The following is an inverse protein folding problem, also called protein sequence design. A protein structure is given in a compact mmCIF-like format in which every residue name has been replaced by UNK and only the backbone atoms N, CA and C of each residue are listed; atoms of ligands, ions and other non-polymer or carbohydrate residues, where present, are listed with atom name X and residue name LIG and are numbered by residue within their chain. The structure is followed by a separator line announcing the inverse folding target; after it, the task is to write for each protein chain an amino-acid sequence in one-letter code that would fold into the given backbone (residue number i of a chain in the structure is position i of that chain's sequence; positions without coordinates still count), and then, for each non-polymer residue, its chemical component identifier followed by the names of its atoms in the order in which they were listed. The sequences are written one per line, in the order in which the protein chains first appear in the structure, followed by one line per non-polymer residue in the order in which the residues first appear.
data_IF_325789524354
#
_entry.id   IF_325789524354
#
_cell.length_a   1.000
_cell.length_b   1.000
_cell.length_c   1.000
_cell.angle_alpha   90.00
_cell.angle_beta   90.00
_cell.angle_gamma   90.00
#
_symmetry.space_group_name_H-M   'P 1'
#
loop_
_entity.id
_entity.type
_entity.pdbx_description
1 polymer ?
#
# COMPACT_ATOMS: atom_id res chain seq x y z
N UNK A 1 -37.01 7.19 -9.03
CA UNK A 1 -36.82 6.98 -8.24
C UNK A 1 -35.29 6.28 -8.04
N UNK A 2 -34.62 7.03 -7.14
CA UNK A 2 -33.26 6.87 -7.05
C UNK A 2 -32.49 5.36 -5.53
N UNK A 3 -32.54 4.22 -6.13
CA UNK A 3 -32.38 3.34 -5.39
C UNK A 3 -31.76 3.27 -4.28
N UNK A 4 -31.87 2.93 -2.89
CA UNK A 4 -31.16 3.53 -2.02
C UNK A 4 -29.94 3.17 -2.06
N UNK A 5 -28.56 4.25 -2.13
CA UNK A 5 -27.80 3.99 -2.12
C UNK A 5 -27.40 3.07 -1.06
N UNK A 6 -26.93 1.45 -1.39
CA UNK A 6 -26.29 1.15 -0.08
C UNK A 6 -25.10 1.35 0.07
N UNK A 7 -24.56 1.26 1.14
CA UNK A 7 -23.69 1.91 1.75
C UNK A 7 -22.29 0.93 1.72
N UNK A 8 -21.41 0.94 0.76
CA UNK A 8 -20.31 0.00 0.77
C UNK A 8 -20.04 -1.17 1.44
N UNK A 9 -19.96 -0.59 2.68
CA UNK A 9 -19.81 -1.12 4.08
C UNK A 9 -20.68 -2.34 4.41
N UNK A 10 -22.03 -1.83 4.13
CA UNK A 10 -23.16 -2.53 4.87
C UNK A 10 -23.77 -3.41 3.92
N UNK A 11 -23.21 -3.49 2.39
CA UNK A 11 -23.44 -4.76 1.55
C UNK A 11 -22.21 -6.02 1.68
N UNK A 12 -21.10 -5.40 2.12
CA UNK A 12 -19.75 -6.34 2.93
C UNK A 12 -20.41 -7.24 4.03
N UNK A 13 -20.96 -6.51 4.51
CA UNK A 13 -21.11 -6.96 6.25
C UNK A 13 -22.28 -8.20 6.55
N UNK A 14 -23.02 -7.80 5.34
CA UNK A 14 -24.57 -8.64 4.99
C UNK A 14 -24.14 -9.89 4.45
N UNK A 15 -22.80 -9.34 3.48
CA UNK A 15 -22.34 -10.79 2.71
C UNK A 15 -21.68 -11.73 3.94
N UNK A 16 -20.67 -10.94 4.83
CA UNK A 16 -20.28 -11.66 5.71
C UNK A 16 -20.80 -12.26 6.18
N UNK A 17 -22.06 -11.71 6.79
CA UNK A 17 -22.77 -12.85 7.99
C UNK A 17 -23.15 -14.28 7.53
N UNK A 18 -23.87 -13.43 5.99
CA UNK A 18 -24.24 -15.08 5.24
C UNK A 18 -23.30 -16.39 4.97
N UNK A 19 -22.11 -15.69 5.20
CA UNK A 19 -21.10 -16.41 4.21
C UNK A 19 -20.42 -17.13 5.69
N UNK A 20 -20.26 -16.51 6.73
CA UNK A 20 -20.19 -17.01 8.08
C UNK A 20 -20.80 -18.40 8.27
N UNK A 21 -22.22 -18.22 8.01
CA UNK A 21 -23.52 -18.90 8.04
C UNK A 21 -23.33 -20.37 7.49
N UNK A 22 -23.25 -20.08 5.99
CA UNK A 22 -23.11 -20.64 5.23
C UNK A 22 -21.82 -21.75 5.09
N UNK A 23 -20.74 -21.56 5.64
CA UNK A 23 -19.37 -22.32 5.31
C UNK A 23 -19.42 -23.36 6.31
N UNK A 24 -20.74 -23.47 7.50
CA UNK A 24 -20.89 -24.30 8.18
C UNK A 24 -21.47 -25.40 7.65
N UNK A 25 -22.67 -25.16 6.09
CA UNK A 25 -22.67 -26.30 5.51
C UNK A 25 -22.06 -27.05 4.54
N UNK A 26 -20.94 -26.58 4.58
CA UNK A 26 -19.91 -26.90 3.28
C UNK A 26 -19.47 -28.95 3.70
N UNK A 27 -19.62 -29.49 2.64
CA UNK A 27 -19.44 -30.95 2.76
C UNK A 27 -17.67 -31.68 1.73
N UNK A 28 -17.65 -30.67 1.15
CA UNK A 28 -16.10 -30.78 0.60
C UNK A 28 -15.20 -29.51 0.84
N UNK A 29 -13.89 -30.20 0.62
CA UNK A 29 -12.58 -29.75 1.17
C UNK A 29 -12.66 -28.60 2.17
N UNK A 30 -13.24 -29.62 3.51
CA UNK A 30 -13.52 -29.03 5.05
C UNK A 30 -12.11 -28.40 5.50
N UNK A 31 -10.73 -28.73 5.30
CA UNK A 31 -9.72 -28.58 5.71
C UNK A 31 -9.26 -26.83 5.09
N UNK A 32 -10.04 -26.53 4.29
CA UNK A 32 -10.09 -25.02 3.78
C UNK A 32 -10.78 -24.04 3.92
N UNK A 33 -12.25 -24.12 4.50
CA UNK A 33 -13.20 -23.88 4.69
C UNK A 33 -12.75 -22.62 6.15
N UNK A 34 -12.52 -23.70 7.54
CA UNK A 34 -11.47 -22.99 8.41
C UNK A 34 -10.60 -22.11 8.42
N UNK A 35 -9.36 -21.71 7.33
CA UNK A 35 -8.84 -20.73 6.94
C UNK A 35 -9.30 -19.79 6.27
N UNK A 36 -10.26 -19.97 5.51
CA UNK A 36 -11.64 -18.65 4.61
C UNK A 36 -12.08 -17.95 5.79
N UNK A 37 -12.83 -19.10 6.99
CA UNK A 37 -13.49 -18.46 7.93
C UNK A 37 -12.47 -17.51 8.78
N UNK A 38 -11.48 -17.75 9.20
CA UNK A 38 -10.17 -16.60 9.95
C UNK A 38 -9.94 -15.76 9.02
N UNK A 39 -9.82 -15.60 8.06
CA UNK A 39 -9.62 -14.43 7.04
C UNK A 39 -10.82 -13.66 7.28
N UNK A 40 -12.43 -14.54 6.80
CA UNK A 40 -13.29 -13.25 6.80
C UNK A 40 -13.32 -12.83 8.14
N UNK A 41 -13.36 -13.49 9.33
CA UNK A 41 -13.71 -12.70 10.81
C UNK A 41 -12.66 -11.80 10.89
N UNK A 42 -11.64 -11.72 10.55
CA UNK A 42 -10.47 -10.55 10.37
C UNK A 42 -10.96 -9.25 9.57
N UNK A 43 -11.27 -9.91 8.47
CA UNK A 43 -11.99 -8.82 7.25
C UNK A 43 -13.70 -8.29 8.20
N UNK A 44 -14.35 -9.09 8.55
CA UNK A 44 -15.29 -8.00 9.83
C UNK A 44 -14.79 -7.33 10.56
N UNK A 45 -14.19 -7.37 11.31
CA UNK A 45 -13.27 -6.87 12.36
C UNK A 45 -12.79 -5.38 11.74
N UNK A 46 -12.04 -5.39 10.25
CA UNK A 46 -11.68 -4.33 9.91
C UNK A 46 -12.98 -3.34 9.32
N UNK A 47 -14.12 -3.86 8.63
CA UNK A 47 -15.15 -3.10 8.37
C UNK A 47 -15.94 -2.52 9.27
N UNK A 48 -15.86 -2.97 10.84
CA UNK A 48 -16.60 -2.36 11.93
C UNK A 48 -15.66 -1.12 12.31
N UNK A 49 -14.08 -1.07 11.67
CA UNK A 49 -13.38 -0.03 12.43
C UNK A 49 -13.24 0.70 11.23
N UNK A 50 -13.71 0.33 9.83
CA UNK A 50 -13.68 1.18 8.97
C UNK A 50 -15.24 2.01 9.03
N UNK A 51 -16.10 1.60 9.64
CA UNK A 51 -17.61 2.64 9.80
C UNK A 51 -17.44 3.85 10.96
N UNK A 52 -16.06 3.41 11.66
CA UNK A 52 -16.33 4.56 12.39
C UNK A 52 -15.24 5.45 12.14
N UNK A 53 -14.92 5.63 11.27
CA UNK A 53 -14.23 6.91 10.22
C UNK A 53 -15.51 8.00 10.29
N UNK A 54 -14.98 9.56 9.79
CA UNK A 54 -15.83 10.36 9.77
C UNK A 54 -15.91 10.02 8.17
N UNK A 55 -15.50 9.69 7.02
CA UNK A 55 -16.08 9.52 6.01
C UNK A 55 -15.48 8.37 5.12
N UNK A 56 -16.01 6.69 5.51
CA UNK A 56 -15.94 5.57 4.65
C UNK A 56 -15.79 5.35 3.50
N UNK A 57 -16.34 5.82 3.07
CA UNK A 57 -16.75 5.60 1.95
C UNK A 57 -17.22 6.62 0.60
N UNK A 58 -17.07 7.96 0.77
CA UNK A 58 -17.61 8.95 0.14
C UNK A 58 -16.17 9.79 -0.12
N UNK A 59 -15.18 9.86 0.75
CA UNK A 59 -14.03 10.63 0.45
C UNK A 59 -12.51 10.08 -0.72
N UNK A 60 -12.43 8.79 -0.47
CA UNK A 60 -11.41 8.45 -0.89
C UNK A 60 -11.29 7.04 -1.69
N UNK A 61 -11.44 7.49 -3.05
CA UNK A 61 -11.59 6.12 -3.79
C UNK A 61 -10.71 5.36 -3.89
N UNK A 62 -9.51 5.05 -2.75
CA UNK A 62 -9.00 3.99 -2.72
C UNK A 62 -9.90 3.10 -1.83
N UNK A 63 -10.69 3.69 -0.45
CA UNK A 63 -11.67 2.81 0.58
C UNK A 63 -12.57 2.53 -0.65
N UNK A 64 -13.34 2.76 -1.26
CA UNK A 64 -14.14 2.91 -2.19
C UNK A 64 -13.72 1.17 -2.74
N UNK A 65 -12.98 1.55 -3.65
CA UNK A 65 -12.21 0.38 -5.01
C UNK A 65 -12.00 -0.75 -3.64
N UNK A 66 -11.10 -0.44 -2.81
CA UNK A 66 -11.01 -1.72 -1.81
C UNK A 66 -12.47 -2.53 -1.73
N UNK A 67 -13.82 -1.57 -1.38
CA UNK A 67 -14.68 -2.46 -0.49
C UNK A 67 -15.53 -3.26 -1.94
N UNK A 68 -15.51 -2.31 -2.80
CA UNK A 68 -15.60 -2.69 -4.10
C UNK A 68 -15.43 -4.18 -4.64
N UNK A 69 -14.31 -4.23 -4.34
CA UNK A 69 -12.87 -5.49 -4.64
C UNK A 69 -13.30 -6.55 -3.23
N UNK A 70 -13.05 -6.08 -1.93
CA UNK A 70 -14.03 -7.26 -0.46
C UNK A 70 -15.74 -7.74 -1.28
N UNK A 71 -16.37 -6.99 -1.53
CA UNK A 71 -17.83 -7.26 -2.03
C UNK A 71 -17.66 -8.21 -3.50
N UNK A 72 -16.82 -7.81 -4.44
CA UNK A 72 -17.20 -9.16 -5.77
C UNK A 72 -16.48 -10.34 -4.78
N UNK A 73 -15.06 -10.54 -4.12
CA UNK A 73 -14.79 -11.42 -3.71
C UNK A 73 -15.65 -12.37 -2.57
N UNK A 74 -16.11 -11.85 -1.88
CA UNK A 74 -17.21 -12.29 -1.00
C UNK A 74 -18.20 -13.20 -1.55
N UNK A 75 -19.17 -12.34 -2.78
CA UNK A 75 -19.61 -13.17 -3.58
C UNK A 75 -19.41 -14.56 -4.34
N UNK A 76 -17.91 -14.37 -5.08
CA UNK A 76 -17.19 -14.99 -5.36
C UNK A 76 -16.92 -16.53 -4.21
N UNK A 77 -16.76 -16.34 -2.96
CA UNK A 77 -16.77 -17.12 -2.02
C UNK A 77 -18.16 -18.01 -1.64
N UNK A 78 -19.14 -17.05 -1.92
CA UNK A 78 -20.26 -17.23 -1.36
C UNK A 78 -21.05 -18.52 -2.45
N UNK A 79 -20.57 -18.08 -3.72
CA UNK A 79 -20.55 -19.34 -5.17
C UNK A 79 -20.06 -20.50 -4.60
N UNK A 80 -18.85 -20.57 -4.60
CA UNK A 80 -17.81 -21.20 -4.27
C UNK A 80 -18.24 -22.21 -3.06
N UNK A 81 -18.86 -21.66 -2.26
CA UNK A 81 -19.48 -22.01 -0.18
C UNK A 81 -20.93 -23.28 -0.76
N UNK A 82 -21.77 -22.52 -1.62
CA UNK A 82 -22.64 -23.44 -2.30
C UNK A 82 -22.69 -24.34 -2.84
N UNK A 83 -21.48 -23.96 -3.93
CA UNK A 83 -21.18 -25.26 -5.15
C UNK A 83 -20.32 -26.71 -3.78
N UNK A 84 -19.67 -26.19 -2.74
CA UNK A 84 -18.73 -27.12 -2.29
C UNK A 84 -20.01 -27.59 -1.02
N UNK A 85 -21.48 -27.77 -0.95
CA UNK A 85 -22.33 -28.05 -0.08
C UNK A 85 -22.70 -29.49 -0.34
N UNK A 86 -22.43 -30.31 -1.27
CA UNK A 86 -22.04 -31.36 -2.02
C UNK A 86 -21.14 -31.94 -2.05
N UNK A 87 -21.14 -33.54 -1.77
CA UNK A 87 -19.11 -34.22 -1.88
C UNK A 87 -19.03 -34.09 -3.24
N UNK A 88 -19.94 -34.28 -4.43
CA UNK A 88 -19.61 -34.43 -5.44
C UNK A 88 -19.50 -32.75 -6.24
N UNK A 89 -17.97 -32.99 -6.74
CA UNK A 89 -17.70 -31.00 -7.37
C UNK A 89 -17.71 -31.16 -8.74
N UNK A 90 -19.36 -31.06 -8.64
CA UNK A 90 -19.64 -30.47 -10.41
C UNK A 90 -18.70 -30.55 -11.37
N UNK A 91 -18.10 -29.40 -11.05
CA UNK A 91 -16.95 -28.54 -11.99
C UNK A 91 -15.70 -29.13 -12.21
N UNK A 92 -15.94 -30.51 -11.21
CA UNK A 92 -14.18 -30.77 -10.81
C UNK A 92 -13.55 -30.78 -9.76
N UNK A 93 -12.85 -31.18 -9.05
CA UNK A 93 -12.14 -31.30 -7.97
C UNK A 93 -11.08 -30.31 -7.53
N UNK A 94 -10.14 -30.18 -9.06
CA UNK A 94 -8.98 -29.72 -9.32
C UNK A 94 -9.06 -28.14 -9.81
N UNK A 95 -10.18 -27.55 -10.44
CA UNK A 95 -10.63 -26.30 -10.91
C UNK A 95 -11.31 -25.59 -9.22
N UNK A 96 -12.02 -26.48 -8.26
CA UNK A 96 -12.63 -25.80 -7.74
C UNK A 96 -11.56 -25.67 -6.22
N UNK A 97 -10.78 -26.56 -6.17
CA UNK A 97 -9.51 -26.54 -5.36
C UNK A 97 -8.95 -25.10 -5.52
N UNK A 98 -8.68 -25.26 -7.27
CA UNK A 98 -7.65 -23.75 -7.79
C UNK A 98 -8.66 -22.56 -7.23
N UNK A 99 -9.65 -22.62 -7.40
CA UNK A 99 -10.71 -21.29 -7.05
C UNK A 99 -10.93 -21.41 -5.65
N UNK A 100 -10.45 -22.00 -4.60
CA UNK A 100 -10.65 -21.63 -3.21
C UNK A 100 -9.51 -21.17 -3.02
N UNK A 101 -8.51 -21.73 -3.66
CA UNK A 101 -7.14 -21.12 -3.37
C UNK A 101 -7.07 -19.61 -3.39
N UNK A 102 -7.36 -19.68 -5.22
CA UNK A 102 -7.39 -18.15 -5.35
C UNK A 102 -8.46 -17.10 -4.94
N UNK A 103 -9.88 -17.72 -3.98
CA UNK A 103 -10.21 -16.52 -3.10
C UNK A 103 -10.06 -16.94 -1.93
N UNK A 104 -8.80 -17.40 -1.32
CA UNK A 104 -8.37 -17.69 0.05
C UNK A 104 -6.96 -16.12 -0.38
N UNK A 105 -6.50 -16.45 -1.24
CA UNK A 105 -5.13 -15.52 -1.47
C UNK A 105 -5.72 -13.83 -1.44
N UNK A 106 -6.81 -13.74 -2.81
CA UNK A 106 -7.59 -12.42 -2.78
C UNK A 106 -8.18 -11.76 -1.25
N UNK A 107 -8.85 -12.94 -0.19
CA UNK A 107 -9.04 -12.50 1.37
C UNK A 107 -7.70 -12.23 1.82
N UNK A 108 -6.69 -12.74 1.63
CA UNK A 108 -5.33 -12.55 2.11
C UNK A 108 -4.86 -11.30 1.84
N UNK A 109 -5.21 -10.88 0.49
CA UNK A 109 -4.54 -9.71 -0.03
C UNK A 109 -5.55 -8.32 0.83
N UNK A 110 -7.05 -8.72 0.47
CA UNK A 110 -8.04 -7.72 0.73
C UNK A 110 -7.87 -7.64 2.88
N UNK A 111 -7.28 -8.80 3.39
CA UNK A 111 -7.19 -8.47 5.11
C UNK A 111 -5.71 -7.32 5.44
N UNK A 112 -4.94 -7.58 4.46
CA UNK A 112 -3.19 -6.97 4.01
C UNK A 112 -3.57 -5.42 3.48
N UNK A 113 -4.70 -5.48 3.08
CA UNK A 113 -4.84 -4.07 2.25
C UNK A 113 -5.62 -3.25 2.75
N UNK A 114 -6.51 -3.89 3.50
CA UNK A 114 -7.29 -3.19 4.89
C UNK A 114 -6.99 -2.19 5.77
N UNK A 115 -5.40 -3.25 6.53
CA UNK A 115 -4.39 -2.56 7.54
C UNK A 115 -3.51 -1.70 6.74
N UNK A 116 -3.05 -1.49 5.81
CA UNK A 116 -2.20 -0.65 5.33
C UNK A 116 -2.97 0.82 5.30
N UNK A 117 -4.31 0.32 4.91
CA UNK A 117 -5.10 1.52 4.43
C UNK A 117 -5.96 2.31 6.26
N UNK A 118 -5.78 1.43 6.80
CA UNK A 118 -6.04 1.92 8.22
C UNK A 118 -5.07 2.68 8.82
N UNK A 119 -4.09 1.85 8.95
CA UNK A 119 -2.80 2.41 9.20
C UNK A 119 -2.18 3.68 8.86
N UNK A 120 -2.53 3.83 7.31
CA UNK A 120 -2.11 5.29 6.77
C UNK A 120 -2.83 6.77 7.19
N UNK A 121 -3.98 6.53 8.29
CA UNK A 121 -4.39 7.23 8.45
C UNK A 121 -5.16 8.41 7.62
N UNK A 122 -5.31 8.21 6.03
CA UNK A 122 -5.55 8.40 4.56
C UNK A 122 -7.11 8.76 4.92
N UNK A 123 -7.84 7.47 6.02
CA UNK A 123 -9.12 8.09 6.43
C UNK A 123 -10.01 9.04 6.98
N UNK A 124 -8.79 9.44 7.94
CA UNK A 124 -9.15 10.49 8.88
C UNK A 124 -8.89 12.07 8.72
N UNK A 125 -8.50 12.09 7.58
CA UNK A 125 -7.89 13.74 6.98
C UNK A 125 -9.04 14.44 6.03
N UNK A 126 -10.60 13.73 6.10
CA UNK A 126 -11.59 14.87 5.79
C UNK A 126 -12.12 15.80 6.87
N UNK A 127 -11.43 15.73 8.33
CA UNK A 127 -11.44 17.17 9.71
C UNK A 127 -10.79 18.50 8.67
N UNK A 128 -11.68 19.30 8.61
CA UNK A 128 -11.57 20.67 7.92
C UNK A 128 -10.24 21.12 8.40
N UNK A 129 -9.00 21.63 8.29
CA UNK A 129 -7.60 22.31 8.84
C UNK A 129 -8.40 23.44 8.82
N UNK A 130 -9.16 24.07 9.93
CA UNK A 130 -9.37 25.58 9.74
C UNK A 130 -8.22 26.35 10.44
N UNK A 131 -6.83 26.70 10.05
CA UNK A 131 -6.40 27.48 9.73
C UNK A 131 -5.05 27.86 8.47
N UNK A 132 -5.36 28.94 8.42
CA UNK A 132 -4.57 29.92 7.04
C UNK A 132 -2.80 30.41 7.80
N UNK A 133 -2.34 29.07 8.13
CA UNK A 133 -0.92 29.34 8.51
C UNK A 133 0.23 28.19 7.69
N UNK A 134 1.47 28.69 8.12
CA UNK A 134 2.51 27.71 7.27
C UNK A 134 2.37 26.42 7.95
N UNK A 135 1.50 25.44 9.00
CA UNK A 135 1.38 24.40 9.44
C UNK A 135 0.40 23.78 8.61
N UNK A 136 -0.32 25.03 7.80
CA UNK A 136 -1.27 23.90 6.77
C UNK A 136 -0.98 23.64 5.41
N UNK A 137 0.39 24.49 5.01
CA UNK A 137 0.75 23.76 3.91
C UNK A 137 1.55 22.35 4.29
N UNK A 138 2.06 22.19 5.52
CA UNK A 138 2.73 21.06 5.92
C UNK A 138 2.47 20.12 6.02
N UNK A 139 0.92 20.54 6.58
CA UNK A 139 -0.33 19.31 6.98
C UNK A 139 -0.47 18.60 5.45
N UNK A 140 -0.74 19.54 4.55
CA UNK A 140 -1.19 18.90 3.11
C UNK A 140 -0.82 18.33 2.44
N UNK A 141 0.78 18.40 2.63
CA UNK A 141 1.86 17.83 2.06
C UNK A 141 2.29 16.58 2.76
N UNK A 142 1.70 16.26 4.21
CA UNK A 142 2.00 15.40 4.40
C UNK A 142 0.62 14.34 4.15
N UNK A 143 -0.94 15.08 4.37
CA UNK A 143 -1.69 14.14 4.04
C UNK A 143 -1.64 13.55 2.55
N UNK A 144 -0.95 14.31 1.26
CA UNK A 144 -0.74 13.95 -0.01
C UNK A 144 0.23 13.00 0.21
N UNK A 145 1.23 13.34 0.88
CA UNK A 145 2.29 12.16 0.90
C UNK A 145 1.93 10.78 1.64
N UNK A 146 0.75 10.74 2.45
CA UNK A 146 0.02 9.29 2.87
C UNK A 146 -0.88 8.64 2.16
N UNK A 147 -1.44 9.88 1.45
CA UNK A 147 -2.53 9.23 0.10
C UNK A 147 -1.91 8.55 -1.07
N UNK A 148 -0.27 9.31 -1.25
CA UNK A 148 0.03 8.38 -2.24
C UNK A 148 1.27 7.57 -1.93
N UNK A 149 1.63 7.50 -0.89
CA UNK A 149 2.11 6.31 -0.23
C UNK A 149 1.44 4.68 0.03
N UNK A 150 -0.03 5.44 0.40
CA UNK A 150 -1.03 4.50 0.30
C UNK A 150 -1.42 3.96 -0.99
N UNK A 151 -1.39 5.13 -1.78
CA UNK A 151 -2.16 4.13 -3.06
C UNK A 151 -0.80 3.40 -4.09
N UNK A 152 0.30 3.76 -4.05
CA UNK A 152 1.85 2.80 -4.07
C UNK A 152 1.50 1.36 -3.71
N UNK A 153 1.01 1.22 -2.56
CA UNK A 153 0.98 0.35 -1.52
C UNK A 153 -0.10 -0.72 -2.25
N UNK A 154 -1.56 -0.36 -1.85
CA UNK A 154 -2.71 -0.81 -2.31
C UNK A 154 -3.75 -0.49 -3.50
N UNK A 155 -3.20 0.61 -4.52
CA UNK A 155 -3.55 0.65 -5.49
C UNK A 155 -3.63 0.24 -6.67
N UNK A 156 -4.09 0.22 -7.95
CA UNK A 156 -4.31 -0.73 -9.50
C UNK A 156 -3.13 -0.33 -9.66
N UNK A 157 -2.46 -1.11 -10.50
CA UNK A 157 -1.34 -0.77 -11.80
C UNK A 157 -1.55 0.45 -12.32
N UNK A 158 -2.45 1.38 -12.73
CA UNK A 158 -2.41 2.39 -13.01
C UNK A 158 -2.86 3.30 -12.10
N UNK A 159 -3.15 3.69 -11.05
CA UNK A 159 -3.18 4.03 -9.79
C UNK A 159 -1.73 3.95 -8.94
N UNK A 160 -0.99 3.00 -9.25
CA UNK A 160 0.52 2.89 -8.72
C UNK A 160 1.27 3.48 -9.65
N UNK A 161 1.06 3.31 -10.82
CA UNK A 161 2.29 4.51 -11.67
C UNK A 161 1.80 5.88 -11.72
N UNK A 162 0.14 6.39 -11.71
CA UNK A 162 0.27 7.77 -11.24
C UNK A 162 0.67 8.75 -9.89
N UNK A 163 0.62 7.59 -9.10
CA UNK A 163 1.16 7.88 -7.89
C UNK A 163 2.49 8.08 -7.44
N UNK A 164 3.51 6.97 -8.34
CA UNK A 164 4.88 7.49 -8.39
C UNK A 164 5.48 8.62 -8.94
N UNK A 165 5.08 8.91 -10.15
CA UNK A 165 5.15 10.34 -10.60
C UNK A 165 4.70 11.72 -9.89
N UNK A 166 3.69 11.37 -9.50
CA UNK A 166 3.04 12.51 -8.61
C UNK A 166 3.59 12.65 -7.14
N UNK A 167 3.89 11.60 -6.45
CA UNK A 167 4.89 11.57 -5.44
C UNK A 167 6.42 11.80 -5.65
N UNK A 168 7.12 11.99 -6.95
CA UNK A 168 8.30 12.53 -7.50
C UNK A 168 8.11 13.40 -7.77
N UNK A 169 7.70 14.29 -8.33
CA UNK A 169 6.75 16.07 -8.15
C UNK A 169 6.87 16.60 -6.80
N UNK A 170 5.74 16.20 -5.83
CA UNK A 170 5.78 16.53 -4.33
C UNK A 170 7.41 16.68 -3.88
N UNK A 171 8.21 15.71 -4.05
CA UNK A 171 9.35 15.85 -3.65
C UNK A 171 10.57 16.26 -3.71
N UNK A 172 10.45 16.91 -5.61
CA UNK A 172 11.36 17.71 -6.90
C UNK A 172 10.98 18.77 -5.96
N UNK A 173 9.92 19.36 -5.59
CA UNK A 173 9.22 20.57 -5.68
C UNK A 173 9.90 21.52 -4.30
N UNK A 174 10.62 20.51 -3.02
CA UNK A 174 10.79 20.96 -1.96
C UNK A 174 11.70 20.20 -0.74
N UNK A 175 13.10 20.12 -0.64
CA UNK A 175 13.87 19.53 0.18
C UNK A 175 13.11 19.01 1.59
N UNK A 176 12.17 20.07 2.13
CA UNK A 176 11.31 20.16 3.12
C UNK A 176 10.08 18.84 3.10
N UNK A 177 9.39 19.24 1.37
CA UNK A 177 8.59 17.59 1.31
C UNK A 177 9.26 16.30 0.97
N UNK A 178 10.54 16.00 1.10
CA UNK A 178 11.54 14.81 0.35
C UNK A 178 11.00 14.58 2.48
N UNK A 179 11.90 15.33 3.26
CA UNK A 179 11.74 14.99 4.41
C UNK A 179 10.27 14.80 5.23
N UNK A 180 9.59 15.59 4.88
CA UNK A 180 7.72 15.18 5.45
C UNK A 180 7.49 13.81 4.71
N UNK A 181 7.69 13.54 3.48
CA UNK A 181 7.47 12.10 3.13
C UNK A 181 8.41 11.08 3.37
N UNK A 182 9.46 11.11 4.12
CA UNK A 182 10.18 9.88 5.12
C UNK A 182 9.71 9.83 6.25
N UNK A 183 9.39 11.16 6.62
CA UNK A 183 8.87 10.67 7.90
C UNK A 183 7.28 10.30 8.13
N UNK A 184 6.58 10.04 6.67
CA UNK A 184 5.26 9.41 6.62
C UNK A 184 5.27 8.10 5.64
N UNK A 185 6.86 7.48 5.99
CA UNK A 185 7.19 5.71 5.53
C UNK A 185 7.59 5.56 3.80
N UNK A 186 7.90 6.66 3.53
CA UNK A 186 8.30 6.25 1.97
C UNK A 186 9.20 5.16 1.85
N UNK A 187 10.20 5.59 2.38
CA UNK A 187 11.83 4.66 2.24
C UNK A 187 11.29 3.38 2.42
N UNK A 188 10.45 2.63 3.15
CA UNK A 188 10.57 0.92 2.86
C UNK A 188 9.80 0.99 1.85
N UNK A 189 8.91 1.79 1.23
CA UNK A 189 7.84 1.60 -0.35
C UNK A 189 8.82 1.62 -1.16
N UNK A 190 9.54 2.29 -1.37
CA UNK A 190 10.77 1.94 -2.69
C UNK A 190 11.96 1.49 -2.31
N UNK A 191 12.12 0.94 -1.30
CA UNK A 191 12.95 -0.33 -0.70
C UNK A 191 12.27 -1.75 -1.62
N UNK A 192 11.16 -1.57 -1.59
CA UNK A 192 10.19 -2.89 -1.99
C UNK A 192 9.84 -2.36 -3.65
N UNK A 193 9.94 -1.45 -4.09
CA UNK A 193 10.13 -1.14 -5.52
C UNK A 193 11.13 -1.24 -6.19
N UNK A 194 12.48 -1.33 -5.66
CA UNK A 194 13.82 -2.20 -5.79
C UNK A 194 14.02 -3.59 -6.34
N UNK A 195 12.92 -4.09 -5.65
CA UNK A 195 12.47 -5.85 -6.12
C UNK A 195 11.81 -5.87 -7.37
N UNK A 196 10.81 -5.09 -7.74
CA UNK A 196 10.15 -4.74 -8.77
C UNK A 196 10.67 -5.35 -10.38
N UNK A 197 10.09 -6.03 -11.07
CA UNK A 197 10.12 -6.39 -12.36
C UNK A 197 10.75 -5.46 -13.50
N UNK A 198 9.70 -4.39 -13.20
CA UNK A 198 9.89 -3.09 -13.97
C UNK A 198 11.34 -2.30 -13.89
N UNK A 199 11.96 -1.96 -14.95
CA UNK A 199 13.08 -0.89 -14.72
C UNK A 199 12.78 0.24 -14.18
N UNK A 200 12.23 1.02 -14.88
CA UNK A 200 11.40 2.32 -14.71
C UNK A 200 11.19 2.66 -13.21
N UNK A 201 10.55 1.65 -12.65
CA UNK A 201 10.02 1.64 -10.95
C UNK A 201 11.65 1.52 -10.34
N UNK A 202 12.44 0.52 -10.62
CA UNK A 202 13.81 0.52 -9.89
C UNK A 202 14.68 1.79 -10.21
N UNK A 203 14.79 2.28 -11.18
CA UNK A 203 15.53 3.81 -11.40
C UNK A 203 14.26 4.93 -10.64
N UNK A 204 13.35 5.44 -10.69
CA UNK A 204 12.65 5.98 -10.30
C UNK A 204 12.59 6.19 -8.62
N UNK A 205 13.03 4.79 -7.76
CA UNK A 205 13.03 4.45 -6.20
C UNK A 205 14.70 4.89 -6.10
N UNK A 206 15.14 3.84 -6.94
CA UNK A 206 17.02 4.52 -6.55
C UNK A 206 17.47 5.63 -6.68
N UNK A 207 16.99 6.84 -7.70
CA UNK A 207 17.21 8.42 -7.35
C UNK A 207 16.48 8.80 -6.40
N UNK A 208 15.53 8.20 -6.14
CA UNK A 208 14.54 8.86 -4.77
C UNK A 208 15.41 8.70 -3.38
N UNK A 209 15.91 7.65 -3.08
CA UNK A 209 16.90 7.03 -1.82
C UNK A 209 17.93 7.55 -1.93
N UNK A 210 18.70 7.72 -3.03
CA UNK A 210 20.10 8.66 -3.37
C UNK A 210 19.93 9.79 -3.16
N UNK A 211 18.71 10.37 -3.26
CA UNK A 211 18.09 12.16 -2.41
C UNK A 211 18.20 11.97 -1.38
N UNK A 212 17.41 11.08 -0.93
CA UNK A 212 16.89 10.88 0.53
C UNK A 212 18.43 10.96 1.46
N UNK A 213 19.47 10.16 0.61
CA UNK A 213 20.33 9.82 2.10
C UNK A 213 21.43 11.02 1.76
N UNK A 214 21.13 11.63 0.56
CA UNK A 214 22.16 13.55 0.59
C UNK A 214 21.73 14.04 1.61
N UNK A 215 20.31 14.20 2.02
CA UNK A 215 19.62 14.92 2.61
C UNK A 215 19.46 14.92 3.99
N UNK A 216 19.44 13.43 4.77
CA UNK A 216 19.22 13.04 5.99
C UNK A 216 20.54 11.46 5.92
N UNK A 217 21.77 12.32 6.44
CA UNK A 217 22.55 11.08 6.57
C UNK A 217 22.55 9.94 7.95
N UNK A 218 21.39 10.24 8.73
CA UNK A 218 20.68 9.06 9.58
C UNK A 218 20.54 7.50 8.83
N UNK A 219 19.94 7.79 8.18
CA UNK A 219 19.51 6.32 6.76
C UNK A 219 20.61 5.32 6.63
N UNK A 220 22.03 5.54 7.37
CA UNK A 220 23.15 4.88 7.05
C UNK A 220 23.20 3.15 6.02
N UNK A 221 22.04 2.52 7.27
CA UNK A 221 21.78 1.01 6.51
C UNK A 221 21.30 0.84 5.22
N UNK A 222 21.03 1.68 4.82
CA UNK A 222 20.49 1.56 3.20
C UNK A 222 21.41 1.17 1.39
N UNK A 223 22.72 1.78 2.18
CA UNK A 223 23.66 2.53 1.37
C UNK A 223 24.32 1.31 0.66
N UNK A 224 24.26 -0.22 0.72
CA UNK A 224 24.65 -1.35 0.65
C UNK A 224 23.50 -1.42 -0.18
N UNK A 225 22.12 -1.93 -0.33
CA UNK A 225 21.58 -2.43 -1.45
C UNK A 225 21.10 -1.29 -2.07
N UNK A 226 21.65 0.04 -2.50
CA UNK A 226 21.53 1.76 -3.03
C UNK A 226 22.13 1.37 -3.74
N UNK A 227 23.74 1.12 -3.59
CA UNK A 227 24.53 1.03 -4.12
C UNK A 227 24.93 0.02 -5.42
N UNK A 228 24.37 -1.03 -4.49
CA UNK A 228 24.37 -2.50 -6.01
C UNK A 228 23.72 -1.93 -7.08
N UNK A 229 22.34 -1.41 -6.64
CA UNK A 229 21.00 -1.08 -7.59
C UNK A 229 21.78 -0.07 -8.44
N UNK A 230 22.35 0.71 -7.94
CA UNK A 230 22.99 2.41 -8.95
C UNK A 230 24.01 1.77 -9.51
N UNK A 231 25.21 0.95 -9.26
CA UNK A 231 26.13 0.57 -9.76
C UNK A 231 25.38 -0.43 -11.21
N UNK A 232 24.51 -0.82 -11.00
CA UNK A 232 23.95 -1.76 -12.11
C UNK A 232 23.28 -0.94 -13.20
N UNK A 233 21.91 0.13 -12.85
CA UNK A 233 21.10 0.39 -13.34
C UNK A 233 22.24 1.70 -13.85
N UNK A 234 23.38 2.73 -13.47
CA UNK A 234 24.03 3.29 -13.99
C UNK A 234 25.52 3.26 -13.87
N UNK A 235 25.85 2.77 -14.96
CA UNK A 235 27.16 1.65 -15.01
C UNK A 235 27.89 2.86 -15.22
N UNK A 236 28.03 3.95 -15.60
CA UNK A 236 28.84 4.98 -16.30
C UNK A 236 28.77 5.95 -15.40
N UNK A 237 28.07 6.22 -14.23
CA UNK A 237 27.74 7.36 -13.44
C UNK A 237 28.52 6.62 -11.98
N UNK A 238 29.11 8.14 -11.14
CA UNK A 238 29.57 7.53 -10.20
C UNK A 238 28.53 7.48 -9.23
N UNK A 239 27.95 6.45 -8.00
CA UNK A 239 27.17 6.59 -6.81
C UNK A 239 27.48 8.13 -6.16
N UNK A 240 26.91 8.86 -5.88
CA UNK A 240 27.13 9.41 -5.03
C UNK A 240 27.90 9.19 -3.63
N UNK A 241 29.42 9.78 -3.81
CA UNK A 241 29.96 9.02 -2.49
C UNK A 241 29.76 10.05 -1.31
N UNK A 242 29.09 8.87 -0.06
CA UNK A 242 29.06 8.72 0.68
C UNK A 242 29.96 9.20 1.51
N UNK A 243 30.70 10.22 1.72
CA UNK A 243 32.31 10.34 2.59
C UNK A 243 31.67 10.62 3.87
N UNK A 244 31.45 9.45 4.96
CA UNK A 244 31.60 10.00 6.50
C UNK A 244 33.55 9.54 6.87
N UNK A 245 33.80 10.89 6.38
CA UNK A 245 34.70 10.64 7.06
C UNK A 245 35.04 11.48 8.46
N UNK A 246 35.32 10.32 9.59
CA UNK A 246 35.56 10.25 10.35
C UNK A 246 36.85 11.13 10.64
N UNK A 247 36.77 12.28 10.69
CA UNK A 247 38.34 12.91 11.34
C UNK A 247 39.08 12.51 12.43
N UNK A 248 39.26 12.29 13.07
CA UNK A 248 40.06 11.68 14.28
C UNK A 248 40.65 13.23 14.26
N UNK A 249 40.21 14.14 14.89
CA UNK A 249 41.20 15.48 15.81
C UNK A 249 40.02 16.34 15.56
N UNK A 250 39.76 16.83 16.14
CA UNK A 250 38.75 18.48 16.32
C UNK A 250 38.75 19.47 15.46
N UNK A 251 36.90 19.22 14.99
CA UNK A 251 36.47 20.64 14.83
C UNK A 251 35.64 20.85 13.47
N UNK A 252 34.43 20.88 13.19
CA UNK A 252 33.90 21.60 12.00
C UNK A 252 33.35 20.02 10.82
N UNK A 253 32.25 19.98 10.82
CA UNK A 253 31.66 19.52 9.63
C UNK A 253 31.17 20.15 9.06
N UNK A 254 31.82 19.97 7.54
CA UNK A 254 31.03 20.42 6.48
C UNK A 254 31.32 19.28 5.33
N UNK A 255 30.45 18.67 4.58
CA UNK A 255 30.33 17.71 3.58
C UNK A 255 30.46 18.71 2.00
N UNK A 256 31.54 18.16 1.52
CA UNK A 256 31.91 19.07 0.27
C UNK A 256 31.25 18.23 -0.89
N UNK A 257 30.18 18.80 -1.79
CA UNK A 257 29.40 18.32 -2.43
C UNK A 257 29.88 18.42 -3.88
N UNK A 258 29.96 17.66 -4.21
CA UNK A 258 30.40 17.28 -6.05
C UNK A 258 29.77 16.71 -6.65
N UNK A 259 28.58 16.87 -7.83
CA UNK A 259 28.09 15.99 -8.69
C UNK A 259 28.94 16.37 -10.05
N UNK A 260 29.34 15.98 -10.54
CA UNK A 260 29.45 15.46 -11.99
C UNK A 260 28.68 14.69 -12.59
N UNK A 261 27.59 14.28 -13.47
CA UNK A 261 26.80 13.84 -14.62
C UNK A 261 27.39 14.49 -15.73
N UNK A 262 28.07 14.09 -16.56
CA UNK A 262 28.45 14.24 -17.78
C UNK A 262 27.29 13.48 -18.23
N UNK A 263 26.22 14.08 -18.93
CA UNK A 263 24.97 13.89 -20.13
C UNK A 263 26.13 12.72 -21.10
#
# INVERSE_FOLDING_TARGET
MKAPESHPISVSEDLLSSLLDGIAHTEAFKGKWPLIRAKLTKLQAQLTEFAEFPNPSSANTLSLDLLHSISHTLNDVISLCSKCQTRDCLEGKLKTQSDIDSVLAKLDCHVKDGKILIRSGVLQDGGVPSSSSSSSKREAVRAESRNLITRLQIGTADSKSSAIDSLLRLLEADNKNLMIAVAQGIVPVFIRLLDSSLMEKKEKAVVTISRILMVDTKINGLLLKVGYYWSHLFPYSHFPRFGVLVNKEGGGYWPIYGFSITL
#
